data_IF_892877290547
#
_entry.id   IF_892877290547
#
_cell.length_a   1.000
_cell.length_b   1.000
_cell.length_c   1.000
_cell.angle_alpha   90.00
_cell.angle_beta   90.00
_cell.angle_gamma   90.00
#
_symmetry.space_group_name_H-M   'P 1'
#
loop_
_entity.id
_entity.type
_entity.pdbx_description
1 polymer ?
#
# COMPACT_ATOMS: atom_id res chain seq x y z
N UNK A 1 -4.46 22.46 -20.67
CA UNK A 1 -4.22 21.10 -20.70
C UNK A 1 -2.93 20.97 -19.25
N UNK A 2 -3.54 20.12 -18.68
CA UNK A 2 -2.83 19.53 -17.23
C UNK A 2 -1.60 18.76 -17.74
N UNK A 3 -0.50 19.27 -16.99
CA UNK A 3 0.95 18.63 -17.50
C UNK A 3 0.58 17.04 -17.49
N UNK A 4 1.16 16.42 -18.35
CA UNK A 4 1.65 14.90 -18.32
C UNK A 4 2.18 14.43 -17.22
N UNK A 5 1.73 13.90 -15.91
CA UNK A 5 2.82 12.75 -15.11
C UNK A 5 3.44 12.07 -15.56
N UNK A 6 5.22 11.89 -15.39
CA UNK A 6 5.97 11.15 -15.46
C UNK A 6 6.14 10.03 -14.31
N UNK A 7 6.91 8.75 -14.48
CA UNK A 7 7.54 7.88 -13.18
C UNK A 7 8.31 9.10 -12.24
N UNK A 8 8.03 8.68 -11.25
CA UNK A 8 8.69 9.87 -10.35
C UNK A 8 8.07 11.24 -9.88
N UNK A 9 6.83 11.76 -10.14
CA UNK A 9 6.56 12.83 -10.47
C UNK A 9 5.46 12.53 -8.96
N UNK A 10 5.69 13.37 -7.69
CA UNK A 10 5.17 13.72 -6.85
C UNK A 10 3.46 13.85 -7.07
N UNK A 11 2.31 13.31 -6.26
CA UNK A 11 1.19 12.99 -6.50
C UNK A 11 0.56 13.02 -5.21
N UNK A 12 0.21 14.29 -5.05
CA UNK A 12 -0.36 14.98 -3.44
C UNK A 12 -1.97 14.48 -3.06
N UNK A 13 -2.08 13.40 -2.10
CA UNK A 13 -3.53 13.05 -2.03
C UNK A 13 -4.13 13.83 -0.97
N UNK A 14 -5.16 14.22 -0.59
CA UNK A 14 -5.80 14.95 0.84
C UNK A 14 -7.37 14.56 0.30
N UNK A 15 -8.00 14.07 1.93
CA UNK A 15 -9.07 13.43 2.09
C UNK A 15 -9.70 14.71 2.54
N UNK A 16 -11.24 13.81 2.12
CA UNK A 16 -11.95 15.16 2.58
C UNK A 16 -12.38 15.01 4.21
N UNK A 17 -13.01 16.63 4.95
CA UNK A 17 -13.14 16.92 6.07
C UNK A 17 -14.69 15.68 6.23
N UNK A 18 -15.39 15.54 5.68
CA UNK A 18 -16.42 14.13 5.59
C UNK A 18 -16.22 13.36 4.85
N UNK A 19 -15.00 12.79 4.99
CA UNK A 19 -14.82 11.38 4.74
C UNK A 19 -15.47 10.37 5.30
N UNK A 20 -15.54 9.27 4.86
CA UNK A 20 -16.18 8.06 5.32
C UNK A 20 -15.48 7.05 6.62
N UNK A 21 -15.86 7.45 7.57
CA UNK A 21 -15.06 6.64 8.80
C UNK A 21 -14.23 5.48 8.39
N UNK A 22 -15.31 4.59 7.19
CA UNK A 22 -14.22 3.21 7.03
C UNK A 22 -13.35 3.81 5.59
N UNK A 23 -13.08 4.11 5.36
CA UNK A 23 -12.08 5.13 4.43
C UNK A 23 -10.45 5.19 5.06
N UNK A 24 -11.07 6.33 6.05
CA UNK A 24 -10.20 6.74 6.99
C UNK A 24 -9.47 5.39 7.78
N UNK A 25 -10.29 4.29 8.75
CA UNK A 25 -9.96 3.19 9.06
C UNK A 25 -9.46 2.49 7.99
N UNK A 26 -9.59 2.28 6.90
CA UNK A 26 -8.95 1.36 5.30
C UNK A 26 -7.63 2.34 5.66
N UNK A 27 -7.38 3.30 5.38
CA UNK A 27 -6.52 4.22 5.03
C UNK A 27 -5.51 4.19 6.05
N UNK A 28 -5.50 3.77 7.51
CA UNK A 28 -4.56 3.70 8.81
C UNK A 28 -4.36 2.41 9.12
N UNK A 29 -4.94 1.38 8.27
CA UNK A 29 -4.77 0.11 8.22
C UNK A 29 -3.51 -0.42 7.00
N UNK A 30 -3.33 0.60 6.49
CA UNK A 30 -1.91 0.28 5.21
C UNK A 30 -0.49 0.48 5.88
N UNK A 31 0.45 -0.59 5.76
CA UNK A 31 1.60 -0.27 6.16
C UNK A 31 2.04 0.33 5.16
N UNK A 32 1.52 0.36 3.62
CA UNK A 32 2.13 0.81 2.34
C UNK A 32 1.00 1.37 1.79
N UNK A 33 0.43 2.59 1.95
CA UNK A 33 -0.53 3.46 1.22
C UNK A 33 -0.46 3.28 -0.04
N UNK A 34 0.73 4.17 -0.56
CA UNK A 34 1.40 4.32 -1.88
C UNK A 34 1.03 2.38 -2.61
N UNK A 35 1.68 1.36 -1.76
CA UNK A 35 1.86 -0.01 -3.13
C UNK A 35 0.05 -0.24 -3.25
N UNK A 36 -0.68 0.05 -2.12
CA UNK A 36 -1.77 -0.16 -1.69
C UNK A 36 -3.08 0.29 -3.16
N UNK A 37 -2.58 1.84 -3.07
CA UNK A 37 -3.51 2.68 -4.56
C UNK A 37 -3.05 1.67 -5.51
N UNK A 38 -1.17 1.07 -5.68
CA UNK A 38 -0.84 1.26 -6.71
C UNK A 38 -2.13 -0.11 -7.36
N UNK A 39 -1.65 -0.84 -6.31
CA UNK A 39 -2.67 -2.33 -7.00
C UNK A 39 -4.23 -1.93 -6.90
N UNK A 40 -4.82 -1.20 -6.60
CA UNK A 40 -6.15 -0.82 -6.94
C UNK A 40 -6.69 -0.13 -8.31
N UNK A 41 -5.38 1.02 -8.55
CA UNK A 41 -5.20 1.28 -9.95
C UNK A 41 -5.24 0.16 -11.07
N UNK A 42 -3.86 -0.87 -10.64
CA UNK A 42 -3.93 -2.04 -11.64
C UNK A 42 -5.08 -3.02 -11.93
N UNK A 43 -5.71 -2.66 -11.00
CA UNK A 43 -7.03 -3.70 -10.76
C UNK A 43 -8.15 -3.31 -11.94
N UNK A 44 -8.14 -1.65 -12.02
CA UNK A 44 -9.05 -1.13 -12.65
C UNK A 44 -8.20 -0.77 -14.26
N UNK A 45 -7.22 -0.82 -14.27
CA UNK A 45 -6.45 -1.17 -15.35
C UNK A 45 -7.02 -2.16 -16.31
N UNK A 46 -6.93 -3.74 -15.37
CA UNK A 46 -6.77 -5.01 -16.16
C UNK A 46 -7.88 -4.83 -16.58
N UNK A 47 -9.14 -4.55 -15.69
CA UNK A 47 -10.92 -5.00 -16.09
C UNK A 47 -10.76 -4.48 -17.51
N UNK A 48 -10.45 -2.58 -17.14
CA UNK A 48 -11.31 -1.59 -18.36
C UNK A 48 -10.40 -1.10 -18.73
N UNK A 49 -9.08 -1.07 -18.93
CA UNK A 49 -8.07 -0.73 -19.36
C UNK A 49 -7.77 0.82 -18.53
N UNK A 50 -6.82 1.92 -19.38
CA UNK A 50 -7.16 3.34 -19.02
C UNK A 50 -7.88 4.37 -19.52
N UNK A 51 -8.51 4.87 -18.73
CA UNK A 51 -9.72 5.75 -18.73
C UNK A 51 -9.65 6.77 -17.92
N UNK A 52 -10.74 7.64 -18.23
CA UNK A 52 -11.02 8.69 -17.00
C UNK A 52 -12.43 8.16 -16.01
N UNK A 53 -12.09 7.36 -14.74
CA UNK A 53 -12.68 6.94 -13.50
C UNK A 53 -14.33 7.51 -13.46
N UNK A 54 -14.38 8.84 -13.55
CA UNK A 54 -15.18 9.95 -13.23
C UNK A 54 -16.14 10.05 -14.70
N UNK A 55 -15.56 9.69 -15.49
CA UNK A 55 -16.85 9.66 -16.66
C UNK A 55 -17.59 8.63 -16.65
N UNK A 56 -17.09 7.50 -15.65
CA UNK A 56 -17.69 6.04 -15.68
C UNK A 56 -18.28 5.63 -14.77
N UNK A 57 -18.16 6.42 -13.78
CA UNK A 57 -18.87 5.82 -12.09
C UNK A 57 -19.15 7.06 -11.89
N UNK A 58 -20.45 6.93 -10.78
CA UNK A 58 -21.33 8.22 -10.18
C UNK A 58 -20.35 8.62 -9.50
N UNK A 59 -20.49 10.15 -9.03
CA UNK A 59 -19.67 11.09 -7.96
C UNK A 59 -20.06 10.72 -6.76
N UNK A 60 -21.26 10.10 -6.24
CA UNK A 60 -22.02 9.88 -4.60
C UNK A 60 -22.34 8.51 -5.45
N UNK A 61 -22.26 7.74 -4.43
CA UNK A 61 -21.85 6.00 -4.40
C UNK A 61 -22.81 5.13 -3.20
N UNK A 62 -23.46 6.29 -2.61
CA UNK A 62 -24.21 5.67 -1.23
C UNK A 62 -22.95 5.24 -0.33
N UNK A 63 -22.14 4.90 -0.41
CA UNK A 63 -21.73 4.30 0.65
C UNK A 63 -21.40 4.81 2.34
N UNK A 64 -21.47 6.25 2.46
CA UNK A 64 -22.09 6.10 3.59
C UNK A 64 -22.48 5.45 4.47
N UNK A 65 -23.76 4.84 3.91
CA UNK A 65 -25.50 4.42 4.13
C UNK A 65 -24.89 2.97 3.94
N UNK A 66 -24.38 2.51 2.73
CA UNK A 66 -24.48 1.04 3.17
C UNK A 66 -23.19 0.84 4.41
N UNK A 67 -22.23 1.81 5.03
CA UNK A 67 -21.26 0.90 5.92
C UNK A 67 -21.83 1.25 7.29
N UNK A 68 -22.58 2.10 7.04
CA UNK A 68 -23.09 2.29 8.43
C UNK A 68 -24.50 1.05 8.97
N UNK A 69 -24.69 0.30 8.04
CA UNK A 69 -25.75 -0.91 8.31
C UNK A 69 -24.69 -2.10 8.92
N UNK A 70 -23.62 -2.05 8.67
CA UNK A 70 -22.76 -3.43 9.67
C UNK A 70 -22.15 -4.15 9.30
N UNK A 71 -21.04 -4.56 8.51
CA UNK A 71 -20.57 -5.41 7.57
C UNK A 71 -18.94 -4.80 7.55
N UNK A 72 -18.07 -4.28 8.90
CA UNK A 72 -17.03 -4.86 8.54
C UNK A 72 -16.54 -6.13 9.56
N UNK A 73 -16.19 -7.22 9.00
CA UNK A 73 -15.90 -8.04 9.69
C UNK A 73 -14.41 -8.02 9.56
N UNK A 74 -13.68 -7.60 11.10
CA UNK A 74 -12.49 -7.35 11.29
C UNK A 74 -11.97 -9.25 10.89
N UNK A 75 -10.91 -8.86 9.99
CA UNK A 75 -10.39 -10.67 9.37
C UNK A 75 -9.28 -9.70 10.13
N UNK A 76 -9.12 -10.27 11.28
CA UNK A 76 -8.01 -11.00 12.23
C UNK A 76 -6.89 -11.96 11.59
N UNK A 77 -6.31 -11.50 10.43
CA UNK A 77 -5.19 -12.86 9.68
C UNK A 77 -4.01 -12.79 11.26
N UNK A 78 -3.79 -13.93 11.15
CA UNK A 78 -2.90 -14.62 12.50
C UNK A 78 -1.57 -13.78 11.98
N UNK A 79 -0.78 -13.28 13.05
CA UNK A 79 0.25 -12.84 13.09
C UNK A 79 1.10 -13.74 12.66
N UNK A 80 2.24 -13.47 11.30
CA UNK A 80 2.90 -14.85 11.00
C UNK A 80 4.07 -14.45 11.76
N UNK A 81 4.39 -16.03 12.25
CA UNK A 81 5.99 -16.14 13.03
C UNK A 81 7.04 -15.44 12.52
N UNK A 82 7.44 -14.89 13.40
CA UNK A 82 8.71 -14.44 13.66
C UNK A 82 9.91 -15.60 13.00
N UNK A 83 10.96 -15.38 11.59
CA UNK A 83 11.23 -16.18 11.48
C UNK A 83 12.40 -15.65 12.68
N UNK A 84 13.03 -16.74 13.37
CA UNK A 84 14.65 -16.66 14.45
C UNK A 84 15.91 -16.09 13.07
N UNK A 85 15.97 -14.87 13.01
CA UNK A 85 16.85 -15.23 12.02
C UNK A 85 18.27 -15.72 13.16
N UNK A 86 19.05 -17.09 12.97
CA UNK A 86 20.12 -17.27 13.53
C UNK A 86 21.18 -16.37 12.86
N UNK A 87 22.01 -15.61 13.71
CA UNK A 87 22.88 -14.71 13.75
C UNK A 87 24.16 -15.52 12.94
N UNK A 88 24.49 -15.57 11.51
CA UNK A 88 25.85 -16.21 10.89
C UNK A 88 27.06 -15.99 11.83
N UNK A 89 27.48 -16.80 12.61
CA UNK A 89 28.96 -17.48 13.63
C UNK A 89 29.46 -16.48 13.25
N UNK A 90 30.24 -15.74 14.06
CA UNK A 90 31.18 -14.97 14.00
C UNK A 90 32.38 -15.47 13.22
N UNK A 91 32.60 -15.65 12.11
CA UNK A 91 33.91 -16.32 11.48
C UNK A 91 35.41 -15.95 12.20
N UNK A 92 35.91 -15.74 13.23
CA UNK A 92 37.09 -15.10 13.51
C UNK A 92 37.75 -15.10 12.61
N UNK A 93 38.07 -13.68 12.19
CA UNK A 93 39.21 -13.63 11.38
C UNK A 93 40.19 -13.72 12.15
N UNK A 94 41.28 -14.97 11.56
CA UNK A 94 42.71 -15.13 12.00
C UNK A 94 43.63 -14.62 11.59
N UNK A 95 44.87 -14.35 12.27
CA UNK A 95 45.49 -12.92 11.98
C UNK A 95 46.32 -13.38 10.78
N UNK A 96 46.09 -14.64 10.03
CA UNK A 96 46.71 -15.24 9.05
C UNK A 96 46.07 -14.79 7.86
N UNK A 97 44.52 -14.51 7.86
CA UNK A 97 43.77 -13.92 6.37
C UNK A 97 44.68 -12.38 5.82
N UNK A 98 45.55 -11.68 6.72
CA UNK A 98 45.98 -10.36 6.40
C UNK A 98 47.11 -10.26 5.63
N UNK A 99 48.03 -11.84 5.43
CA UNK A 99 49.38 -11.73 4.36
C UNK A 99 48.55 -12.14 3.27
N UNK A 100 47.64 -12.37 2.56
CA UNK A 100 47.29 -12.63 1.47
C UNK A 100 47.10 -11.60 0.34
N UNK A 101 47.29 -10.33 1.14
CA UNK A 101 47.45 -9.08 0.05
C UNK A 101 48.83 -8.12 0.23
N UNK A 102 49.83 -8.80 0.43
CA UNK A 102 50.86 -8.49 0.32
C UNK A 102 52.11 -8.97 -0.77
#
# INVERSE_FOLDING_TARGET
MKKQKKPGDNISLKTKKNEAPAIIDWINAQSNLMDSIRFLVENEIKANGVRNLQQHVPSDRGFMDEVAAGRYEESTAPTGKSLAYEEPAEEEIDEDDIDSWT
#
